data_IF_321248365294
#
_entry.id   IF_321248365294
#
_cell.length_a   1.000
_cell.length_b   1.000
_cell.length_c   1.000
_cell.angle_alpha   90.00
_cell.angle_beta   90.00
_cell.angle_gamma   90.00
#
_symmetry.space_group_name_H-M   'P 1'
#
loop_
_entity.id
_entity.type
_entity.pdbx_description
1 polymer ?
#
# COMPACT_ATOMS: atom_id res chain seq x y z
N UNK A 1 35.39 26.48 -17.87
CA UNK A 1 34.76 25.20 -17.60
C UNK A 1 34.72 25.06 -16.07
N UNK A 2 33.23 24.80 -15.53
CA UNK A 2 32.57 24.44 -14.03
C UNK A 2 32.92 23.23 -13.95
N UNK A 3 33.66 22.95 -13.26
CA UNK A 3 33.52 21.50 -12.61
C UNK A 3 32.39 21.16 -11.43
N UNK A 4 30.98 20.71 -11.78
CA UNK A 4 29.69 20.56 -11.62
C UNK A 4 30.36 19.26 -10.40
N UNK A 5 30.29 19.47 -9.30
CA UNK A 5 31.00 18.53 -8.28
C UNK A 5 29.91 17.70 -8.16
N UNK A 6 29.43 16.48 -8.78
CA UNK A 6 29.09 14.88 -8.37
C UNK A 6 28.80 14.61 -6.94
N UNK A 7 27.72 15.57 -5.65
CA UNK A 7 27.81 15.08 -4.49
C UNK A 7 27.15 13.72 -4.51
N UNK A 8 27.82 12.41 -4.61
CA UNK A 8 27.46 11.11 -4.74
C UNK A 8 25.99 10.95 -3.52
N UNK A 9 25.99 11.55 -2.29
CA UNK A 9 25.62 11.30 -1.05
C UNK A 9 24.33 12.38 -1.00
N UNK A 10 24.21 12.76 -2.49
CA UNK A 10 22.53 13.61 -2.75
C UNK A 10 21.54 12.33 -2.44
N UNK A 11 20.74 11.60 -0.85
CA UNK A 11 19.82 10.95 -0.96
C UNK A 11 18.83 10.95 -2.42
N UNK A 12 18.58 10.32 -3.46
CA UNK A 12 17.40 10.69 -4.17
C UNK A 12 16.30 10.34 -3.53
N UNK A 13 15.62 11.37 -2.64
CA UNK A 13 14.37 11.23 -1.98
C UNK A 13 13.23 10.89 -3.00
N UNK A 14 12.57 9.62 -2.65
CA UNK A 14 11.77 9.54 -3.54
C UNK A 14 10.70 10.27 -3.16
N UNK A 15 9.49 10.05 -4.22
CA UNK A 15 8.02 10.56 -4.04
C UNK A 15 7.63 10.43 -3.03
N UNK A 16 6.98 10.96 -2.27
CA UNK A 16 5.94 10.20 -1.14
C UNK A 16 4.94 11.02 -1.17
N UNK A 17 3.77 10.11 -0.95
CA UNK A 17 2.51 10.72 -1.00
C UNK A 17 1.94 10.73 0.60
N UNK A 18 1.46 12.13 0.61
CA UNK A 18 0.82 12.71 2.17
C UNK A 18 -0.46 12.85 2.38
N UNK A 19 -1.21 12.75 1.12
CA UNK A 19 -2.83 12.85 0.84
C UNK A 19 -3.19 12.56 -0.18
N UNK A 20 -4.41 11.63 -0.09
CA UNK A 20 -5.20 12.00 -1.50
C UNK A 20 -6.62 11.91 -0.53
N UNK A 21 -7.17 12.40 -1.86
CA UNK A 21 -8.99 13.01 -1.88
C UNK A 21 -9.27 12.54 -2.87
N UNK A 22 -10.79 11.36 -3.21
CA UNK A 22 -11.51 11.10 -4.28
C UNK A 22 -12.64 11.90 -4.14
N UNK A 23 -13.34 11.93 -5.03
CA UNK A 23 -14.86 12.06 -5.30
C UNK A 23 -15.31 11.14 -6.63
N UNK A 24 -16.30 10.83 -6.29
CA UNK A 24 -17.49 9.81 -7.33
C UNK A 24 -16.33 8.02 -7.25
N UNK A 25 -15.43 8.24 -6.60
CA UNK A 25 -14.50 6.65 -6.27
C UNK A 25 -15.60 5.39 -6.11
N UNK A 26 -15.81 4.85 -7.49
CA UNK A 26 -16.54 3.61 -7.07
C UNK A 26 -17.92 3.79 -6.04
N UNK A 27 -17.48 2.94 -4.92
CA UNK A 27 -19.26 3.25 -3.96
C UNK A 27 -18.84 4.06 -2.71
N UNK A 28 -17.38 4.52 -2.65
CA UNK A 28 -17.36 5.69 -1.54
C UNK A 28 -17.91 6.60 -1.58
N UNK A 29 -17.64 7.51 -0.14
CA UNK A 29 -17.98 8.64 0.00
C UNK A 29 -17.56 9.53 -0.48
N UNK A 30 -18.08 10.74 -1.00
CA UNK A 30 -17.44 12.39 -1.76
C UNK A 30 -16.76 12.75 -1.08
N UNK A 31 -15.47 13.14 -1.40
CA UNK A 31 -14.69 13.64 -0.13
C UNK A 31 -13.64 12.24 0.19
N UNK A 32 -13.95 11.04 0.05
CA UNK A 32 -12.91 10.28 0.56
C UNK A 32 -12.09 10.47 0.57
N UNK A 33 -11.20 10.45 2.36
CA UNK A 33 -9.87 11.21 2.18
C UNK A 33 -8.92 10.24 2.86
N UNK A 34 -7.49 9.56 2.63
CA UNK A 34 -6.69 9.17 3.04
C UNK A 34 -5.19 9.97 3.09
N UNK A 35 -4.62 10.06 4.69
CA UNK A 35 -3.33 10.80 4.62
C UNK A 35 -2.26 10.16 5.70
N UNK A 36 -1.18 10.14 4.98
CA UNK A 36 0.11 9.76 5.26
C UNK A 36 0.45 10.43 6.37
N UNK A 37 0.32 11.92 7.03
CA UNK A 37 0.73 12.80 7.69
C UNK A 37 0.49 12.24 9.20
N UNK A 38 1.05 12.62 10.68
CA UNK A 38 0.73 12.36 11.71
C UNK A 38 0.39 13.41 11.99
N UNK A 39 -1.41 13.04 12.81
CA UNK A 39 -2.22 14.24 13.15
C UNK A 39 -1.82 14.63 14.50
N UNK A 40 -1.04 13.95 15.43
CA UNK A 40 -1.11 14.50 16.90
C UNK A 40 0.57 14.59 16.94
N UNK A 41 0.87 15.24 18.08
CA UNK A 41 2.34 14.92 18.62
C UNK A 41 3.41 13.78 18.45
N UNK A 42 4.31 13.79 18.03
CA UNK A 42 5.44 13.14 18.07
C UNK A 42 6.17 12.78 18.83
N UNK A 43 6.17 11.68 19.57
CA UNK A 43 7.37 11.25 20.91
C UNK A 43 8.42 11.19 19.80
N UNK A 44 9.69 10.59 20.61
CA UNK A 44 10.72 10.14 20.40
C UNK A 44 10.93 8.71 19.75
N UNK A 45 9.67 7.76 20.76
CA UNK A 45 9.17 6.31 20.14
C UNK A 45 8.87 6.38 18.74
N UNK A 46 7.82 7.24 18.83
CA UNK A 46 7.26 7.28 17.52
C UNK A 46 8.22 7.04 15.92
N UNK A 47 8.90 8.26 16.27
CA UNK A 47 9.99 9.03 15.41
C UNK A 47 10.82 7.62 15.34
N UNK A 48 11.41 7.14 15.77
CA UNK A 48 11.66 5.82 16.10
C UNK A 48 11.44 4.23 15.15
N UNK A 49 10.10 4.31 15.42
CA UNK A 49 9.28 3.01 15.07
C UNK A 49 8.31 3.11 14.41
N UNK A 50 7.72 4.45 14.08
CA UNK A 50 6.16 4.82 13.36
C UNK A 50 6.41 5.73 12.52
N UNK A 51 7.42 6.24 12.39
CA UNK A 51 7.63 7.65 11.89
C UNK A 51 8.63 7.83 10.87
N UNK A 52 8.49 8.23 9.32
CA UNK A 52 9.74 8.28 8.72
C UNK A 52 10.11 10.10 8.01
N UNK A 53 11.02 10.31 8.64
CA UNK A 53 11.42 11.73 8.68
C UNK A 53 11.99 12.24 6.56
N UNK A 54 10.78 12.60 6.48
CA UNK A 54 11.08 12.85 4.58
C UNK A 54 11.69 13.81 4.67
N UNK A 55 11.47 14.84 5.21
CA UNK A 55 12.43 15.79 4.83
C UNK A 55 12.33 16.90 6.60
N UNK A 56 13.19 18.05 6.69
CA UNK A 56 13.14 18.59 8.17
C UNK A 56 11.67 18.84 8.59
N UNK A 57 11.25 18.05 9.62
CA UNK A 57 10.03 17.92 10.63
C UNK A 57 8.96 17.60 9.73
N UNK A 58 9.03 16.86 8.55
CA UNK A 58 8.32 16.23 7.45
C UNK A 58 8.13 14.85 7.88
N UNK A 59 7.13 14.66 8.94
CA UNK A 59 7.01 13.12 8.92
C UNK A 59 5.82 11.82 8.03
N UNK A 60 6.37 10.93 7.69
CA UNK A 60 4.99 10.16 7.43
C UNK A 60 4.81 8.42 7.64
N UNK A 61 4.44 8.33 7.68
CA UNK A 61 4.31 7.06 8.38
C UNK A 61 4.66 5.55 8.09
N UNK A 62 5.37 4.66 8.75
CA UNK A 62 6.15 3.26 8.59
C UNK A 62 4.89 2.46 7.85
N UNK A 63 4.22 2.63 8.84
CA UNK A 63 2.85 1.40 8.44
C UNK A 63 1.67 2.27 8.60
N UNK A 64 0.75 1.86 7.86
CA UNK A 64 -0.72 1.87 8.28
C UNK A 64 -1.77 0.90 8.02
N UNK A 65 -2.95 0.34 8.93
CA UNK A 65 -4.17 -0.41 9.16
C UNK A 65 -5.26 0.38 8.08
N UNK A 66 -5.88 -0.59 7.66
CA UNK A 66 -7.41 -0.15 7.20
C UNK A 66 -7.81 -1.54 7.76
N UNK A 67 -8.96 -1.03 8.75
CA UNK A 67 -10.09 -2.00 9.16
C UNK A 67 -11.88 -2.13 9.18
N UNK A 68 -12.21 -3.19 9.11
CA UNK A 68 -13.44 -3.01 9.12
C UNK A 68 -14.00 -4.51 8.92
N UNK A 69 -15.30 -4.74 9.06
CA UNK A 69 -15.80 -5.64 8.41
C UNK A 69 -15.87 -6.24 7.09
N UNK A 70 -16.20 -7.53 7.25
CA UNK A 70 -16.26 -7.62 5.82
C UNK A 70 -17.53 -7.18 5.00
N UNK A 71 -17.18 -6.64 3.74
CA UNK A 71 -17.53 -6.03 2.24
C UNK A 71 -17.89 -4.76 3.09
N UNK A 72 -17.37 -3.50 4.17
CA UNK A 72 -17.17 -2.51 4.67
C UNK A 72 -16.60 -1.66 3.47
N UNK A 73 -15.58 -1.88 2.49
CA UNK A 73 -15.10 -1.29 1.77
C UNK A 73 -13.80 -1.33 1.93
N UNK A 74 -13.00 -1.87 2.48
CA UNK A 74 -11.23 -1.66 2.85
C UNK A 74 -10.76 -2.51 1.67
N UNK A 75 -10.55 -3.38 0.41
CA UNK A 75 -10.38 -3.37 -0.68
C UNK A 75 -10.70 -2.16 -1.13
N UNK A 76 -11.90 -1.23 -1.54
CA UNK A 76 -12.13 -0.39 -2.53
C UNK A 76 -11.00 0.82 -2.08
N UNK A 77 -10.80 1.38 -0.80
CA UNK A 77 -9.48 1.74 0.05
C UNK A 77 -8.14 1.90 -0.46
N UNK A 78 -7.64 0.25 -0.80
CA UNK A 78 -6.92 -0.18 -1.13
C UNK A 78 -6.59 0.39 -2.71
N UNK A 79 -7.70 -0.46 -3.17
CA UNK A 79 -7.49 -0.04 -4.91
C UNK A 79 -7.36 1.56 -4.92
N UNK A 80 -7.76 2.02 -4.15
CA UNK A 80 -7.73 3.65 -4.42
C UNK A 80 -6.34 4.19 -4.20
N UNK A 81 -5.88 3.78 -3.14
CA UNK A 81 -4.64 3.64 -3.26
C UNK A 81 -3.41 3.20 -4.42
N UNK A 82 -3.62 2.00 -4.90
CA UNK A 82 -2.66 1.43 -5.66
C UNK A 82 -3.26 2.29 -7.16
N UNK A 83 -4.39 3.20 -7.35
CA UNK A 83 -4.92 3.47 -9.08
C UNK A 83 -4.18 4.70 -8.83
N UNK A 84 -3.79 5.60 -8.00
CA UNK A 84 -2.99 7.03 -7.22
C UNK A 84 -1.06 6.55 -8.01
N UNK A 85 -0.97 5.11 -7.16
CA UNK A 85 0.19 5.01 -7.39
C UNK A 85 0.56 4.52 -8.71
N UNK A 86 0.07 4.05 -9.53
CA UNK A 86 -0.55 3.67 -10.85
C UNK A 86 -0.20 5.01 -11.58
N UNK A 87 -0.77 5.96 -11.46
CA UNK A 87 -0.75 7.24 -12.05
C UNK A 87 0.22 7.82 -11.87
N UNK A 88 0.96 7.88 -10.41
CA UNK A 88 2.33 8.36 -10.55
C UNK A 88 3.73 7.46 -10.31
N UNK A 89 3.03 6.56 -10.96
CA UNK A 89 4.62 5.38 -11.88
C UNK A 89 4.41 4.85 -12.73
N UNK A 90 3.50 5.18 -13.71
CA UNK A 90 3.14 4.30 -14.82
C UNK A 90 2.28 6.03 -15.77
N UNK A 91 1.74 6.88 -15.61
CA UNK A 91 1.14 8.16 -15.65
C UNK A 91 0.28 7.81 -16.66
N UNK A 92 -0.40 6.49 -16.07
CA UNK A 92 -1.80 5.79 -16.73
C UNK A 92 -2.52 4.83 -15.73
N UNK A 93 -3.57 4.89 -16.32
CA UNK A 93 -4.77 4.32 -15.66
C UNK A 93 -6.18 3.59 -16.62
N UNK A 94 -5.91 2.48 -16.15
CA UNK A 94 -7.03 1.34 -16.88
C UNK A 94 -8.64 1.63 -16.20
N UNK A 95 -9.75 1.63 -16.89
CA UNK A 95 -10.98 1.15 -16.47
C UNK A 95 -10.62 -0.73 -16.71
N UNK A 96 -10.98 -0.57 -14.88
CA UNK A 96 -11.07 -2.09 -14.67
C UNK A 96 -12.70 -2.90 -14.29
N UNK A 97 -12.83 -3.66 -13.57
CA UNK A 97 -13.61 -4.61 -14.02
C UNK A 97 -15.27 -3.61 -12.86
N UNK A 98 -14.89 -2.47 -12.16
CA UNK A 98 -15.72 -1.16 -10.89
C UNK A 98 -15.42 0.05 -12.17
N UNK A 99 -15.84 0.10 -12.80
CA UNK A 99 -15.75 1.18 -13.35
C UNK A 99 -15.21 2.43 -12.11
N UNK A 100 -14.46 3.27 -12.65
CA UNK A 100 -13.92 4.87 -12.27
C UNK A 100 -14.31 5.96 -13.30
N UNK A 101 -15.01 5.80 -14.04
CA UNK A 101 -15.54 7.09 -15.25
C UNK A 101 -16.31 8.14 -13.95
N UNK A 102 -15.54 8.99 -14.39
CA UNK A 102 -15.71 10.55 -13.71
C UNK A 102 -15.78 10.84 -12.40
N UNK A 103 -14.66 9.98 -11.93
CA UNK A 103 -13.35 9.74 -10.51
C UNK A 103 -12.90 11.25 -10.91
N UNK A 104 -13.19 12.42 -9.58
CA UNK A 104 -11.86 13.02 -9.23
C UNK A 104 -10.53 13.20 -8.14
N UNK A 105 -10.05 13.60 -8.27
CA UNK A 105 -8.44 13.11 -7.64
C UNK A 105 -7.99 13.79 -7.28
N UNK A 106 -7.82 14.61 -5.96
CA UNK A 106 -6.75 15.59 -5.70
C UNK A 106 -5.23 14.75 -4.71
N UNK A 107 -4.18 14.64 -5.14
CA UNK A 107 -3.25 13.96 -4.91
C UNK A 107 -2.27 14.84 -4.53
N UNK A 108 -1.50 15.22 -3.04
CA UNK A 108 -0.60 15.71 -2.29
C UNK A 108 0.35 15.27 -2.43
N UNK A 109 1.54 15.27 -3.12
CA UNK A 109 3.45 14.70 -2.49
C UNK A 109 4.00 15.02 -2.55
N UNK A 110 5.06 14.75 -1.50
CA UNK A 110 6.35 15.46 -1.62
C UNK A 110 7.54 14.78 -2.44
N UNK A 111 7.99 15.87 -3.28
CA UNK A 111 9.08 15.38 -4.49
C UNK A 111 10.40 17.08 -4.18
N UNK A 112 11.79 16.48 -3.96
CA UNK A 112 12.88 17.48 -4.32
C UNK A 112 12.53 18.53 -3.60
N UNK A 113 12.29 18.72 -2.14
CA UNK A 113 11.71 19.46 -1.51
C UNK A 113 10.75 20.71 -1.99
N UNK A 114 10.31 20.39 -2.36
CA UNK A 114 8.85 20.35 -2.93
C UNK A 114 7.38 19.87 -2.54
N UNK A 115 6.14 20.22 -2.48
CA UNK A 115 5.12 19.31 -2.55
C UNK A 115 4.31 20.19 -3.40
N UNK A 116 3.32 19.11 -4.09
CA UNK A 116 2.95 19.45 -5.45
C UNK A 116 1.53 18.88 -4.75
N UNK A 117 0.25 19.36 -5.41
CA UNK A 117 -0.69 19.55 -5.36
C UNK A 117 -1.58 19.51 -7.15
N UNK A 118 -2.10 18.42 -6.78
CA UNK A 118 -2.12 17.82 -8.55
C UNK A 118 -3.87 17.19 -8.42
N UNK A 119 -4.47 18.13 -9.18
CA UNK A 119 -5.76 17.24 -9.29
C UNK A 119 -6.27 17.23 -10.87
N UNK A 120 -6.92 16.14 -10.86
CA UNK A 120 -7.55 15.81 -12.15
C UNK A 120 -8.92 15.12 -12.19
N UNK A 121 -9.88 14.58 -13.69
CA UNK A 121 -10.72 14.04 -13.54
C UNK A 121 -10.80 12.75 -14.33
N UNK A 122 -11.08 11.46 -14.61
CA UNK A 122 -10.69 10.54 -15.17
C UNK A 122 -11.71 10.38 -16.00
N UNK A 123 -11.98 10.24 -17.32
CA UNK A 123 -13.12 9.78 -18.13
C UNK A 123 -12.72 8.88 -19.36
N UNK A 124 -13.82 7.90 -19.56
CA UNK A 124 -13.33 6.81 -20.50
C UNK A 124 -13.50 7.37 -21.85
N UNK A 125 -12.98 7.35 -22.81
CA UNK A 125 -12.90 7.21 -24.08
C UNK A 125 -13.02 6.29 -25.11
N UNK A 126 -13.74 6.35 -25.75
CA UNK A 126 -13.54 4.99 -26.75
C UNK A 126 -12.28 4.50 -27.88
N UNK A 127 -11.52 5.32 -28.18
CA UNK A 127 -10.52 5.32 -28.97
C UNK A 127 -9.40 5.02 -27.98
N UNK A 128 -10.03 5.33 -26.82
CA UNK A 128 -8.38 5.19 -25.90
C UNK A 128 -8.77 2.96 -25.09
N UNK A 129 -9.41 2.47 -25.85
CA UNK A 129 -9.63 1.11 -25.39
C UNK A 129 -10.02 0.82 -23.89
N UNK A 130 -9.31 0.71 -22.67
CA UNK A 130 -9.54 0.54 -21.35
C UNK A 130 -8.89 1.69 -20.76
N UNK A 131 -8.40 2.19 -21.56
CA UNK A 131 -7.57 3.53 -20.72
C UNK A 131 -8.15 4.67 -20.31
N UNK A 132 -8.02 5.13 -19.15
CA UNK A 132 -8.79 6.33 -18.97
C UNK A 132 -7.90 8.04 -19.47
N UNK A 133 -8.69 8.76 -20.02
CA UNK A 133 -8.03 9.97 -19.92
C UNK A 133 -8.38 11.10 -18.85
N UNK A 134 -7.09 12.11 -19.10
CA UNK A 134 -7.41 12.69 -18.06
C UNK A 134 -7.42 14.10 -18.64
N UNK A 135 -8.73 14.33 -17.82
CA UNK A 135 -8.81 16.07 -18.42
C UNK A 135 -9.19 16.65 -16.75
N UNK A 136 -9.54 17.95 -17.01
CA UNK A 136 -8.86 19.43 -16.05
C UNK A 136 -7.83 19.39 -15.04
N UNK A 137 -6.74 18.83 -15.69
CA UNK A 137 -5.53 18.65 -14.74
C UNK A 137 -5.06 19.70 -14.56
N UNK A 138 -4.57 19.79 -13.75
CA UNK A 138 -3.82 20.81 -12.80
C UNK A 138 -2.98 20.35 -11.41
N UNK A 139 -1.80 21.34 -12.05
CA UNK A 139 -0.96 21.26 -10.44
C UNK A 139 -0.35 22.33 -10.09
N UNK A 140 -0.24 22.51 -8.77
CA UNK A 140 0.29 23.63 -8.05
C UNK A 140 1.30 23.22 -7.09
N UNK A 141 2.47 23.77 -7.18
CA UNK A 141 3.30 23.44 -6.17
C UNK A 141 3.81 24.47 -5.24
N UNK A 142 4.32 24.31 -3.74
CA UNK A 142 4.93 24.92 -2.83
C UNK A 142 6.36 24.69 -2.58
N UNK A 143 7.48 25.54 -2.27
CA UNK A 143 8.44 25.12 -1.77
C UNK A 143 8.32 24.79 -0.24
N UNK A 144 8.92 23.72 0.21
CA UNK A 144 8.80 23.25 1.56
C UNK A 144 9.64 23.89 2.31
N UNK A 145 9.52 24.35 3.43
CA UNK A 145 10.10 24.17 4.14
C UNK A 145 9.36 23.97 5.73
N UNK A 146 10.66 23.87 7.08
CA UNK A 146 10.06 23.60 8.33
C UNK A 146 8.99 23.67 9.18
N UNK A 147 9.06 25.34 8.34
CA UNK A 147 7.65 26.70 9.24
C UNK A 147 6.56 26.50 8.31
N UNK A 148 6.55 25.80 7.18
CA UNK A 148 5.17 25.50 6.24
C UNK A 148 4.81 24.53 6.51
N UNK A 149 4.87 23.66 7.86
CA UNK A 149 4.36 22.20 7.79
C UNK A 149 2.71 22.35 7.88
N UNK A 150 2.86 23.35 8.77
CA UNK A 150 1.56 23.80 9.22
C UNK A 150 0.33 23.98 8.06
N UNK A 151 0.86 24.48 6.93
CA UNK A 151 -0.28 24.57 5.78
C UNK A 151 0.06 23.88 4.37
N UNK A 152 0.59 22.54 4.95
CA UNK A 152 0.80 21.64 3.71
C UNK A 152 -0.82 21.79 2.53
N UNK A 153 -1.63 21.32 3.62
CA UNK A 153 -3.25 21.46 2.76
C UNK A 153 -3.81 22.54 2.94
N UNK A 154 -3.51 23.38 2.55
CA UNK A 154 -4.00 24.90 2.17
C UNK A 154 -3.34 25.58 0.88
N UNK A 155 -4.60 25.12 0.17
CA UNK A 155 -4.31 25.64 -1.39
C UNK A 155 -3.78 26.95 -1.49
N UNK A 156 -4.05 27.73 -0.78
CA UNK A 156 -3.70 29.16 -1.22
C UNK A 156 -2.32 29.32 -0.93
N UNK A 157 -1.25 28.56 -0.41
CA UNK A 157 0.14 28.57 -0.18
C UNK A 157 0.72 28.22 -1.24
N UNK A 158 0.05 27.69 -2.69
CA UNK A 158 0.34 26.79 -3.92
C UNK A 158 0.65 27.77 -4.64
N UNK A 159 1.46 28.06 -5.46
CA UNK A 159 1.50 28.65 -7.03
C UNK A 159 1.22 27.57 -8.15
N UNK A 160 0.39 28.10 -8.92
CA UNK A 160 0.36 27.49 -10.70
C UNK A 160 1.18 27.30 -10.95
N UNK A 161 1.60 25.72 -11.21
CA UNK A 161 2.58 25.34 -12.67
C UNK A 161 2.01 25.68 -13.93
N UNK A 162 2.25 26.41 -14.57
CA UNK A 162 1.75 26.28 -15.92
C UNK A 162 2.43 25.39 -16.67
N UNK A 163 1.93 24.20 -16.94
CA UNK A 163 2.46 23.40 -18.51
C UNK A 163 1.75 22.94 -19.68
N UNK A 164 1.89 23.13 -20.98
CA UNK A 164 1.25 23.19 -21.68
C UNK A 164 1.01 21.54 -22.04
N UNK A 165 0.03 20.81 -22.39
CA UNK A 165 -0.16 19.47 -22.62
C UNK A 165 0.11 19.19 -23.85
N UNK A 166 1.41 18.63 -24.20
CA UNK A 166 1.36 17.81 -25.09
C UNK A 166 1.99 16.52 -25.36
N UNK A 167 0.61 15.73 -24.84
CA UNK A 167 0.66 14.28 -24.52
C UNK A 167 -0.46 13.90 -24.55
N UNK A 168 -0.61 12.39 -24.96
CA UNK A 168 -2.05 12.22 -25.25
C UNK A 168 -2.94 11.73 -24.18
N UNK A 169 -4.27 12.03 -24.54
CA UNK A 169 -5.15 12.09 -23.25
C UNK A 169 -5.25 11.01 -22.25
N UNK A 170 -4.66 10.03 -22.53
CA UNK A 170 -4.52 8.67 -21.27
C UNK A 170 -2.97 8.76 -20.52
N UNK A 171 -2.45 10.21 -20.74
CA UNK A 171 -0.86 10.14 -19.92
C UNK A 171 -1.16 11.48 -19.06
N UNK A 172 -0.77 11.16 -17.68
CA UNK A 172 -1.34 12.82 -17.02
C UNK A 172 0.16 13.68 -17.58
N UNK A 173 0.09 14.54 -17.12
CA UNK A 173 0.89 15.75 -16.79
C UNK A 173 2.11 16.16 -16.12
N UNK A 174 1.19 14.98 -14.62
CA UNK A 174 2.82 14.33 -13.95
C UNK A 174 3.63 13.56 -14.66
N UNK A 175 3.80 13.24 -15.96
CA UNK A 175 5.44 12.52 -16.74
C UNK A 175 6.21 13.61 -17.01
N UNK A 176 6.02 15.18 -16.70
CA UNK A 176 6.86 16.43 -16.99
C UNK A 176 7.43 16.19 -15.52
N UNK A 177 7.07 15.74 -14.38
CA UNK A 177 7.61 15.97 -12.98
C UNK A 177 8.03 14.70 -12.85
N UNK A 178 7.64 13.47 -13.38
CA UNK A 178 8.12 12.38 -12.60
C UNK A 178 8.92 11.30 -13.24
N UNK A 179 8.80 11.73 -14.98
CA UNK A 179 9.00 10.84 -15.86
C UNK A 179 10.90 9.90 -15.79
N UNK A 180 11.51 10.45 -14.53
CA UNK A 180 13.15 10.03 -14.28
C UNK A 180 12.68 9.03 -12.83
N UNK A 181 11.30 9.21 -11.94
CA UNK A 181 11.24 8.71 -10.87
C UNK A 181 10.49 7.21 -10.88
N UNK A 182 11.16 6.53 -9.77
CA UNK A 182 10.48 5.18 -9.35
C UNK A 182 9.78 5.00 -8.42
N UNK A 183 8.25 5.11 -8.92
CA UNK A 183 7.32 5.64 -7.61
C UNK A 183 6.06 4.42 -8.21
N UNK A 184 6.59 3.25 -7.58
CA UNK A 184 5.64 2.02 -7.66
C UNK A 184 5.19 1.81 -6.02
N UNK A 185 4.14 1.29 -6.19
CA UNK A 185 3.52 0.43 -4.94
C UNK A 185 3.48 -0.85 -5.98
N UNK A 186 4.16 -1.82 -4.41
CA UNK A 186 3.58 -3.21 -4.88
C UNK A 186 2.37 -3.74 -4.70
N UNK A 187 1.24 -4.24 -5.07
CA UNK A 187 0.02 -4.82 -4.43
C UNK A 187 0.12 -5.90 -4.23
N UNK A 188 -0.67 -6.75 -3.29
CA UNK A 188 -0.71 -8.22 -3.08
C UNK A 188 -1.72 -8.15 -2.40
N UNK A 189 -2.53 -9.32 -3.09
CA UNK A 189 -3.91 -9.80 -2.85
C UNK A 189 -4.13 -11.01 -2.91
N UNK A 190 -5.04 -11.46 -2.47
CA UNK A 190 -5.44 -13.14 -2.97
C UNK A 190 -5.91 -13.57 -4.47
N UNK A 191 -6.21 -12.52 -5.18
CA UNK A 191 -6.69 -13.07 -6.81
C UNK A 191 -5.23 -13.29 -7.73
N UNK A 192 -3.87 -13.25 -6.84
CA UNK A 192 -2.51 -13.80 -7.59
C UNK A 192 -2.80 -15.27 -8.20
N UNK A 193 -3.18 -15.42 -9.37
CA UNK A 193 -3.40 -16.95 -10.01
C UNK A 193 -2.61 -17.47 -9.48
N UNK A 194 -2.43 -18.89 -9.47
CA UNK A 194 -1.91 -19.90 -9.00
C UNK A 194 -0.40 -20.09 -9.73
N UNK A 195 -0.28 -19.50 -11.01
CA UNK A 195 0.93 -19.63 -11.88
C UNK A 195 1.62 -18.54 -11.95
N UNK A 196 1.32 -17.32 -11.76
CA UNK A 196 1.68 -16.07 -11.74
C UNK A 196 2.28 -15.93 -10.24
N UNK A 197 2.30 -16.06 -9.51
CA UNK A 197 3.21 -16.30 -8.35
C UNK A 197 4.66 -16.40 -8.66
N UNK A 198 4.94 -17.61 -8.79
CA UNK A 198 6.15 -18.24 -9.62
C UNK A 198 7.06 -17.28 -10.50
N UNK A 199 6.17 -16.55 -11.04
CA UNK A 199 6.86 -15.75 -12.33
C UNK A 199 7.24 -14.44 -11.87
N UNK A 200 6.26 -14.41 -10.90
CA UNK A 200 6.35 -12.56 -10.27
C UNK A 200 7.19 -13.21 -9.20
N UNK A 201 7.59 -14.02 -8.58
CA UNK A 201 8.80 -14.12 -7.43
C UNK A 201 10.06 -14.26 -8.39
N UNK A 202 10.35 -14.97 -9.05
CA UNK A 202 11.55 -15.26 -10.03
C UNK A 202 11.92 -14.43 -11.11
N UNK A 203 10.71 -13.34 -11.45
CA UNK A 203 11.22 -12.12 -12.13
C UNK A 203 11.43 -10.64 -10.66
N UNK A 204 11.72 -11.11 -9.39
CA UNK A 204 12.40 -10.43 -8.66
C UNK A 204 13.90 -10.81 -8.03
N UNK A 205 13.84 -12.45 -8.36
CA UNK A 205 14.85 -13.06 -8.32
C UNK A 205 15.80 -12.71 -9.21
N UNK A 206 15.73 -12.87 -10.52
CA UNK A 206 16.05 -13.12 -11.66
C UNK A 206 16.93 -11.73 -12.19
N UNK A 207 16.28 -10.71 -11.42
CA UNK A 207 16.49 -9.21 -11.79
C UNK A 207 17.60 -8.86 -10.75
N UNK A 208 17.96 -9.58 -9.85
CA UNK A 208 18.55 -9.68 -8.99
C UNK A 208 18.35 -8.40 -8.08
N UNK A 209 17.39 -8.80 -7.53
CA UNK A 209 16.50 -7.85 -6.51
C UNK A 209 16.21 -8.01 -5.67
N UNK A 210 16.82 -9.80 -5.60
CA UNK A 210 16.88 -10.07 -4.16
C UNK A 210 18.12 -11.09 -3.75
N UNK A 211 19.11 -11.03 -3.12
CA UNK A 211 20.08 -11.59 -2.79
C UNK A 211 20.07 -12.61 -2.47
N UNK A 212 20.35 -13.75 -2.87
CA UNK A 212 20.21 -15.45 -2.65
C UNK A 212 20.32 -15.66 -0.77
N UNK A 213 21.24 -15.04 -0.33
CA UNK A 213 21.39 -15.03 1.14
C UNK A 213 19.86 -14.89 1.28
N UNK A 214 18.85 -13.87 1.64
CA UNK A 214 17.57 -13.44 1.79
C UNK A 214 16.62 -15.07 1.25
N UNK A 215 16.80 -15.25 -0.08
CA UNK A 215 16.06 -16.40 -0.34
C UNK A 215 15.92 -17.43 0.38
N UNK A 216 17.06 -17.66 0.81
CA UNK A 216 17.38 -19.33 1.53
C UNK A 216 16.31 -19.03 2.76
N UNK A 217 16.55 -17.91 3.58
CA UNK A 217 15.78 -17.35 4.90
C UNK A 217 13.89 -17.16 4.96
N UNK A 218 13.47 -16.74 3.65
CA UNK A 218 12.18 -16.65 3.16
C UNK A 218 12.00 -17.96 2.70
N UNK A 219 12.86 -18.77 2.39
CA UNK A 219 11.64 -20.53 1.94
C UNK A 219 11.76 -20.89 3.67
N UNK A 220 13.12 -21.08 3.92
CA UNK A 220 12.98 -21.24 5.50
C UNK A 220 12.17 -20.90 6.63
N UNK A 221 11.83 -19.54 6.53
CA UNK A 221 10.48 -18.98 7.07
C UNK A 221 9.38 -19.93 7.38
N UNK A 222 8.84 -20.04 6.02
CA UNK A 222 7.55 -20.93 5.62
C UNK A 222 7.43 -22.40 5.74
N UNK A 223 8.62 -22.83 5.53
CA UNK A 223 8.72 -24.36 5.52
C UNK A 223 10.67 -24.76 5.54
N UNK A 224 10.90 -24.85 7.24
CA UNK A 224 12.31 -25.73 7.34
C UNK A 224 12.52 -26.59 6.84
N UNK A 225 12.17 -27.54 6.00
CA UNK A 225 12.46 -28.81 5.40
C UNK A 225 13.39 -27.88 3.73
N UNK A 226 12.35 -26.95 2.77
CA UNK A 226 13.01 -26.43 1.94
C UNK A 226 14.57 -25.74 2.24
N UNK A 227 15.62 -26.33 1.70
CA UNK A 227 17.19 -26.13 1.40
C UNK A 227 17.29 -25.38 0.20
N UNK A 228 16.26 -25.44 -1.00
CA UNK A 228 16.60 -24.30 -2.09
C UNK A 228 15.52 -24.54 -3.03
N UNK A 229 15.13 -23.62 -4.36
CA UNK A 229 14.39 -23.38 -5.02
C UNK A 229 14.52 -22.89 -6.02
N UNK A 230 15.54 -23.14 -7.00
CA UNK A 230 15.45 -22.57 -8.36
C UNK A 230 14.92 -22.76 -9.34
N UNK A 231 14.39 -21.69 -10.29
CA UNK A 231 13.91 -21.97 -12.08
C UNK A 231 15.32 -22.28 -12.98
N UNK A 232 15.43 -23.21 -13.98
CA UNK A 232 15.92 -23.72 -14.74
C UNK A 232 16.18 -23.10 -15.59
N UNK A 233 15.19 -23.35 -16.00
CA UNK A 233 14.28 -22.92 -17.74
C UNK A 233 12.95 -22.22 -17.29
N UNK A 234 12.36 -21.46 -18.03
CA UNK A 234 11.29 -20.85 -18.19
C UNK A 234 10.06 -21.98 -17.61
N UNK A 235 9.16 -21.96 -16.52
CA UNK A 235 8.74 -22.42 -16.42
C UNK A 235 8.54 -24.17 -15.30
N UNK A 236 10.13 -23.95 -15.74
CA UNK A 236 10.87 -25.32 -14.60
C UNK A 236 11.77 -25.44 -13.15
N UNK A 237 11.47 -25.84 -12.24
CA UNK A 237 11.57 -25.27 -10.75
C UNK A 237 12.43 -26.47 -10.54
N UNK A 238 13.38 -26.39 -9.78
CA UNK A 238 14.14 -27.79 -9.08
C UNK A 238 13.69 -27.16 -8.13
N UNK A 239 12.85 -28.06 -6.88
CA UNK A 239 12.55 -27.91 -5.26
C UNK A 239 13.53 -28.85 -4.85
N UNK A 240 14.73 -28.00 -3.54
CA UNK A 240 15.09 -29.04 -2.89
C UNK A 240 14.75 -29.37 -1.55
N UNK A 241 14.62 -29.87 -0.87
CA UNK A 241 14.10 -30.63 0.31
C UNK A 241 15.49 -31.25 1.18
N UNK A 242 14.88 -31.59 2.64
CA UNK A 242 15.85 -32.20 3.26
C UNK A 242 15.89 -34.12 2.65
N UNK A 243 15.15 -34.24 2.03
CA UNK A 243 14.25 -35.67 1.81
C UNK A 243 15.07 -35.85 0.67
N UNK A 244 14.32 -34.97 -0.36
CA UNK A 244 15.15 -35.40 -2.12
C UNK A 244 14.97 -33.85 -2.88
N UNK A 245 15.26 -33.92 -4.13
CA UNK A 245 15.32 -33.29 -5.10
C UNK A 245 14.17 -33.51 -6.31
N UNK A 246 13.95 -32.53 -6.54
CA UNK A 246 12.50 -32.29 -7.86
C UNK A 246 12.27 -31.35 -8.43
N UNK A 247 12.63 -31.87 -10.42
CA UNK A 247 11.79 -30.86 -11.33
C UNK A 247 10.87 -30.71 -11.30
N UNK A 248 9.78 -29.64 -10.69
CA UNK A 248 8.75 -29.70 -11.00
C UNK A 248 7.95 -28.11 -11.93
N UNK A 249 7.37 -28.31 -12.91
CA UNK A 249 6.35 -26.70 -13.41
C UNK A 249 6.00 -26.43 -12.12
N UNK A 250 5.35 -24.96 -12.78
CA UNK A 250 4.96 -24.00 -11.79
C UNK A 250 3.47 -24.69 -10.99
N UNK A 251 3.22 -24.90 -12.15
CA UNK A 251 1.63 -25.75 -11.83
C UNK A 251 1.70 -26.89 -10.40
N UNK A 252 2.52 -27.80 -11.11
CA UNK A 252 3.28 -28.69 -10.08
C UNK A 252 3.91 -28.62 -8.55
N UNK A 253 4.84 -27.44 -8.78
CA UNK A 253 5.00 -26.69 -7.50
C UNK A 253 4.61 -26.13 -6.61
N UNK A 254 3.06 -25.53 -6.97
CA UNK A 254 2.10 -24.52 -6.46
C UNK A 254 0.79 -25.86 -5.93
N UNK A 255 1.03 -27.00 -6.34
CA UNK A 255 0.32 -28.65 -5.51
C UNK A 255 1.36 -29.59 -4.72
N UNK A 256 2.82 -28.86 -4.21
CA UNK A 256 3.71 -29.55 -3.81
C UNK A 256 3.76 -28.77 -2.53
N UNK A 257 3.93 -27.36 -3.17
CA UNK A 257 4.19 -26.51 -1.56
C UNK A 257 2.83 -26.34 -0.80
N UNK A 258 2.64 -25.87 0.06
CA UNK A 258 1.41 -25.66 0.87
C UNK A 258 0.98 -23.96 0.02
N UNK A 259 -0.60 -23.84 0.49
CA UNK A 259 -0.62 -22.68 -0.20
C UNK A 259 -0.25 -21.13 0.64
N UNK A 260 -0.10 -21.53 2.12
CA UNK A 260 0.35 -20.93 2.78
C UNK A 260 2.08 -20.70 2.51
N UNK A 261 2.51 -21.77 2.40
CA UNK A 261 4.12 -21.66 2.06
C UNK A 261 4.15 -20.40 1.12
N UNK A 262 3.65 -21.04 -0.58
CA UNK A 262 3.49 -20.28 -1.48
C UNK A 262 3.32 -19.04 -1.56
N UNK A 263 2.30 -18.23 -1.22
CA UNK A 263 1.91 -16.92 -0.93
C UNK A 263 2.89 -16.30 0.20
N UNK A 264 3.62 -17.05 1.26
CA UNK A 264 4.02 -16.26 2.37
C UNK A 264 5.70 -15.88 1.03
N UNK A 265 6.20 -16.65 0.61
CA UNK A 265 7.53 -16.73 -0.18
C UNK A 265 7.20 -15.18 -0.86
N UNK A 266 5.91 -15.40 -1.79
CA UNK A 266 5.44 -13.83 -2.67
C UNK A 266 5.27 -12.99 -1.62
N UNK A 267 4.64 -12.70 -0.68
CA UNK A 267 4.37 -11.61 0.50
C UNK A 267 5.63 -11.07 0.79
N UNK A 268 6.84 -12.21 1.04
CA UNK A 268 8.05 -11.30 1.58
C UNK A 268 9.45 -11.20 0.88
N UNK A 269 9.42 -11.89 -0.36
CA UNK A 269 9.83 -11.43 -1.51
C UNK A 269 9.17 -10.10 -1.45
N UNK A 270 8.59 -9.38 -1.95
CA UNK A 270 7.26 -8.40 -2.90
C UNK A 270 7.89 -7.46 -1.52
N UNK A 271 7.76 -7.65 -0.13
CA UNK A 271 8.05 -6.92 1.28
C UNK A 271 9.51 -6.23 0.91
N UNK A 272 10.50 -7.14 1.06
CA UNK A 272 11.82 -7.36 0.76
C UNK A 272 11.96 -5.97 -0.15
N UNK A 273 11.38 -6.30 -1.21
CA UNK A 273 11.66 -5.34 -2.57
C UNK A 273 11.37 -4.00 -2.40
N UNK A 274 9.86 -3.79 -1.72
CA UNK A 274 9.88 -2.50 -0.91
C UNK A 274 10.40 -1.82 -0.13
N UNK A 275 11.27 -2.47 0.74
CA UNK A 275 12.29 -2.00 1.90
C UNK A 275 13.35 -1.74 0.95
N UNK A 276 13.93 -2.29 0.40
CA UNK A 276 14.92 -1.71 -0.35
C UNK A 276 15.26 -0.74 -1.47
N UNK A 277 13.51 -1.08 -1.81
CA UNK A 277 13.53 0.54 -2.86
C UNK A 277 13.32 1.62 -2.14
N UNK A 278 12.29 1.81 -0.76
CA UNK A 278 12.07 2.68 -0.17
C UNK A 278 10.18 2.95 -0.74
N UNK A 279 9.83 1.92 -1.00
CA UNK A 279 8.66 1.24 -1.88
C UNK A 279 7.06 1.30 -1.10
N UNK A 280 5.67 2.19 -0.95
CA UNK A 280 4.72 1.82 -0.61
C UNK A 280 4.41 0.26 -1.25
N UNK A 281 4.00 -0.50 -0.11
CA UNK A 281 4.03 -2.14 0.03
C UNK A 281 2.52 -2.34 0.36
N UNK A 282 1.46 -2.86 -0.98
CA UNK A 282 0.22 -2.41 -0.09
C UNK A 282 -0.36 -4.08 -0.33
N UNK A 283 -1.58 -4.72 0.99
CA UNK A 283 -1.75 -6.01 1.23
C UNK A 283 -3.20 -5.74 1.32
N UNK A 284 -3.76 -6.41 0.93
CA UNK A 284 -5.62 -6.79 1.19
C UNK A 284 -5.32 -8.01 1.48
N UNK A 285 -6.00 -8.24 3.31
CA UNK A 285 -6.21 -8.93 4.30
C UNK A 285 -4.82 -9.81 4.69
N UNK A 286 -3.92 -8.55 5.24
CA UNK A 286 -2.63 -9.63 5.58
C UNK A 286 -2.31 -10.58 6.10
N UNK A 287 -3.30 -10.77 7.04
CA UNK A 287 -3.77 -12.22 7.29
C UNK A 287 -3.80 -13.46 7.10
N UNK A 288 -4.19 -13.60 5.82
CA UNK A 288 -4.67 -14.91 5.19
C UNK A 288 -3.73 -15.45 5.17
N UNK A 289 -4.39 -16.99 4.76
CA UNK A 289 -3.26 -18.16 4.73
C UNK A 289 -1.94 -17.87 5.72
N UNK A 290 -1.82 -17.01 6.57
CA UNK A 290 -0.64 -16.57 7.25
C UNK A 290 -0.71 -17.11 8.82
N UNK A 291 0.07 -17.67 9.85
CA UNK A 291 0.50 -17.49 10.91
C UNK A 291 0.47 -16.40 11.70
N UNK A 292 -0.37 -15.97 12.64
CA UNK A 292 -0.11 -14.19 13.45
C UNK A 292 1.39 -13.95 13.50
N UNK A 293 2.11 -14.70 14.00
CA UNK A 293 3.63 -13.88 13.97
C UNK A 293 4.21 -13.49 13.08
N UNK A 294 3.93 -14.60 11.81
CA UNK A 294 4.40 -14.08 10.66
C UNK A 294 4.14 -12.67 10.14
N UNK A 295 2.89 -12.07 10.33
CA UNK A 295 2.42 -11.18 10.10
C UNK A 295 3.02 -9.92 11.30
N UNK A 296 3.15 -10.24 11.91
CA UNK A 296 3.46 -9.15 13.29
C UNK A 296 5.16 -8.95 13.07
N UNK A 297 5.66 -10.28 12.50
CA UNK A 297 6.68 -9.71 12.16
C UNK A 297 7.07 -9.01 10.99
N UNK A 298 6.13 -8.91 9.62
CA UNK A 298 6.12 -8.71 8.51
C UNK A 298 6.16 -6.94 9.24
N UNK A 299 5.01 -6.75 9.61
CA UNK A 299 4.71 -5.21 10.20
C UNK A 299 5.98 -4.28 10.79
N UNK A 300 6.87 -5.36 11.83
CA UNK A 300 7.98 -4.67 12.55
C UNK A 300 9.10 -4.81 11.56
N UNK A 301 9.39 -5.55 10.57
CA UNK A 301 10.42 -5.33 9.63
C UNK A 301 10.12 -3.62 8.69
N UNK A 302 8.58 -3.64 8.60
CA UNK A 302 8.75 -1.90 8.23
C UNK A 302 8.61 -0.43 8.89
N UNK A 303 8.83 -1.30 10.84
CA UNK A 303 8.87 -0.43 11.64
C UNK A 303 10.27 0.12 12.00
N UNK A 304 10.82 -1.32 11.83
CA UNK A 304 12.64 -1.20 11.82
C UNK A 304 13.22 -0.20 10.98
N UNK A 305 13.78 1.03 11.48
CA UNK A 305 14.65 1.79 10.61
C UNK A 305 15.72 1.29 10.34
N UNK A 306 16.35 0.06 11.03
CA UNK A 306 17.61 -0.51 10.58
C UNK A 306 17.40 -1.21 9.44
N UNK A 307 15.99 -1.92 9.63
CA UNK A 307 15.73 -2.53 8.18
C UNK A 307 15.52 -1.42 7.38
N UNK A 308 14.46 -0.87 7.47
CA UNK A 308 13.70 0.07 6.62
C UNK A 308 14.37 1.56 6.52
N UNK A 309 15.32 1.60 5.89
CA UNK A 309 16.37 2.58 5.70
C UNK A 309 16.11 3.79 5.15
N UNK A 310 15.06 3.27 3.90
CA UNK A 310 14.46 4.16 2.77
C UNK A 310 13.06 4.73 3.02
N UNK A 311 12.65 4.61 4.36
CA UNK A 311 11.14 4.59 4.29
C UNK A 311 10.11 3.81 3.69
N UNK A 312 10.26 2.93 3.19
CA UNK A 312 9.01 2.10 2.88
C UNK A 312 8.06 2.22 3.62
N UNK A 313 6.50 2.14 3.35
CA UNK A 313 5.22 1.87 3.55
C UNK A 313 4.51 0.74 3.62
N UNK A 314 4.48 -0.13 4.89
CA UNK A 314 3.33 -1.02 4.26
C UNK A 314 2.10 -0.76 4.78
N UNK A 315 1.16 -0.39 4.12
CA UNK A 315 -0.57 -0.27 4.12
C UNK A 315 -1.18 -1.18 4.29
N UNK A 316 -1.94 -1.77 4.36
CA UNK A 316 -2.54 -3.50 4.84
C UNK A 316 -4.32 -3.38 5.41
N UNK A 317 -4.64 -4.09 4.84
CA UNK A 317 -6.27 -4.47 5.49
C UNK A 317 -6.01 -5.61 6.31
N UNK A 318 -7.12 -5.67 6.88
CA UNK A 318 -6.92 -6.57 8.16
C UNK A 318 -8.47 -6.94 8.62
N UNK A 319 -8.65 -8.19 9.22
CA UNK A 319 -9.92 -8.54 9.96
C UNK A 319 -9.30 -8.77 11.46
N UNK A 320 -8.57 -8.76 11.72
CA UNK A 320 -7.37 -9.19 12.78
C UNK A 320 -7.20 -7.79 13.69
N UNK A 321 -8.24 -7.62 14.84
CA UNK A 321 -8.11 -6.25 15.31
C UNK A 321 -7.02 -6.54 16.46
N UNK A 322 -6.41 -7.41 16.61
CA UNK A 322 -5.29 -7.66 17.43
C UNK A 322 -3.94 -7.59 16.72
N UNK A 323 -3.92 -7.07 15.43
CA UNK A 323 -2.99 -6.69 14.97
C UNK A 323 -2.65 -5.30 15.16
N UNK A 324 -3.63 -4.61 14.86
CA UNK A 324 -3.55 -3.53 15.91
C UNK A 324 -2.80 -2.94 17.08
N UNK A 325 -3.25 -3.87 18.25
CA UNK A 325 -2.13 -3.30 19.01
C UNK A 325 -0.69 -3.24 19.05
N UNK A 326 -0.01 -3.56 18.02
CA UNK A 326 1.27 -3.33 17.80
C UNK A 326 1.33 -1.92 17.20
N UNK A 327 0.35 -1.45 16.90
CA UNK A 327 0.49 -0.07 16.71
C UNK A 327 1.02 0.95 17.93
N UNK A 328 1.50 1.82 18.21
CA UNK A 328 1.65 2.82 19.18
C UNK A 328 0.99 4.05 18.78
N UNK A 329 0.43 4.12 18.13
CA UNK A 329 -0.20 5.54 17.24
C UNK A 329 -1.49 4.96 16.63
N UNK A 330 -2.37 6.06 16.74
CA UNK A 330 -4.25 5.47 16.82
C UNK A 330 -4.49 6.41 14.79
N UNK A 331 -3.40 7.67 14.38
CA UNK A 331 -3.98 8.41 13.74
C UNK A 331 -3.34 7.75 12.01
N UNK A 332 -2.41 6.47 11.97
CA UNK A 332 -2.50 5.64 11.28
C UNK A 332 -2.75 4.64 11.25
N UNK A 333 -4.07 4.11 11.88
CA UNK A 333 -5.13 3.32 11.51
C UNK A 333 -6.66 4.24 11.03
N UNK A 334 -7.74 3.10 10.14
CA UNK A 334 -8.36 3.52 9.49
C UNK A 334 -9.53 2.69 9.42
N UNK A 335 -10.32 3.37 9.87
CA UNK A 335 -12.01 2.66 10.10
C UNK A 335 -12.57 2.12 8.40
N UNK A 336 -13.07 1.63 8.30
CA UNK A 336 -14.16 1.62 7.10
C UNK A 336 -15.85 0.80 7.48
N UNK A 337 -16.66 1.47 7.07
CA UNK A 337 -17.89 1.09 7.54
C UNK A 337 -18.59 1.41 5.88
N UNK A 338 -19.94 0.78 5.77
CA UNK A 338 -20.23 0.98 4.80
C UNK A 338 -21.76 1.11 5.49
N UNK A 339 -22.37 2.58 4.91
CA UNK A 339 -23.88 2.88 4.91
C UNK A 339 -23.99 3.31 3.77
N UNK A 340 -24.59 2.44 3.13
CA UNK A 340 -25.08 2.80 1.33
C UNK A 340 -24.19 3.00 0.43
N UNK A 341 -22.79 4.02 1.57
CA UNK A 341 -21.74 4.47 0.73
C UNK A 341 -20.82 3.66 1.90
N UNK A 342 -19.40 3.74 1.14
CA UNK A 342 -17.86 3.34 1.96
C UNK A 342 -17.74 3.97 2.69
N UNK A 343 -17.67 4.52 3.79
CA UNK A 343 -16.90 5.91 4.75
C UNK A 343 -15.79 5.23 5.00
N UNK A 344 -14.73 6.28 5.13
CA UNK A 344 -13.56 6.11 5.85
C UNK A 344 -13.22 7.28 6.95
N UNK A 345 -12.79 6.52 7.83
CA UNK A 345 -13.09 7.34 9.59
C UNK A 345 -11.31 7.08 9.71
N UNK A 346 -10.80 7.86 10.26
CA UNK A 346 -9.98 7.87 10.95
C UNK A 346 -9.42 7.65 12.70
N UNK A 347 -9.26 6.40 13.12
CA UNK A 347 -9.16 6.57 15.04
C UNK A 347 -9.11 7.72 15.86
N UNK A 348 -7.79 8.22 15.48
CA UNK A 348 -7.68 9.28 16.15
C UNK A 348 -8.31 10.83 16.19
N UNK A 349 -8.71 10.91 14.42
CA UNK A 349 -10.05 12.25 14.29
C UNK A 349 -10.74 12.14 14.44
N UNK A 350 -11.56 10.87 14.66
CA UNK A 350 -12.93 10.65 14.47
C UNK A 350 -13.82 10.03 15.43
N UNK A 351 -12.60 8.92 16.74
CA UNK A 351 -13.17 8.27 17.16
C UNK A 351 -12.78 8.71 18.90
N UNK A 352 -12.00 9.62 18.91
CA UNK A 352 -11.12 10.30 20.28
C UNK A 352 -10.72 8.94 21.09
N UNK A 353 -10.05 7.71 20.39
CA UNK A 353 -9.26 7.02 21.17
C UNK A 353 -7.93 7.22 22.13
N UNK A 354 -7.71 6.66 23.43
CA UNK A 354 -6.47 7.42 23.85
C UNK A 354 -5.39 6.22 23.51
N UNK A 355 -4.53 6.59 23.14
CA UNK A 355 -3.19 5.55 22.86
C UNK A 355 -2.93 4.25 23.78
N UNK A 356 -2.70 4.59 24.85
CA UNK A 356 -2.77 3.49 26.00
C UNK A 356 -3.61 2.52 25.80
N UNK A 357 -4.84 2.47 25.49
CA UNK A 357 -5.32 1.42 25.28
C UNK A 357 -5.42 0.52 24.38
N UNK A 358 -5.89 -0.85 24.48
CA UNK A 358 -6.07 -2.21 23.63
C UNK A 358 -6.86 -1.53 22.26
N UNK A 359 -6.09 -1.76 21.51
CA UNK A 359 -7.57 -0.98 19.94
C UNK A 359 -8.14 -1.89 19.82
N UNK A 360 -7.85 -3.67 19.54
CA UNK A 360 -8.27 -4.97 19.44
C UNK A 360 -9.61 -5.02 20.55
N UNK A 361 -9.47 -4.42 22.29
CA UNK A 361 -10.99 -4.39 23.04
C UNK A 361 -11.76 -2.98 22.37
N UNK A 362 -11.42 -2.27 21.84
CA UNK A 362 -12.34 -1.49 21.22
C UNK A 362 -12.79 -1.86 20.04
N UNK A 363 -12.40 -2.60 19.13
CA UNK A 363 -13.08 -3.11 18.34
C UNK A 363 -14.23 -3.95 18.76
N UNK A 364 -13.82 -5.12 20.10
CA UNK A 364 -14.56 -6.09 20.35
C UNK A 364 -16.10 -5.36 21.49
N UNK A 365 -15.83 -4.48 22.06
CA UNK A 365 -17.24 -4.07 22.97
C UNK A 365 -17.49 -2.66 21.50
N UNK A 366 -17.50 -2.97 20.32
CA UNK A 366 -17.74 -2.48 19.08
C UNK A 366 -18.31 -0.91 18.98
N UNK A 367 -17.46 -0.21 19.53
CA UNK A 367 -17.04 1.12 19.71
C UNK A 367 -16.71 1.77 18.52
N UNK A 368 -16.99 1.49 17.32
CA UNK A 368 -16.64 1.64 15.90
C UNK A 368 -17.73 1.33 14.87
N UNK A 369 -18.86 0.08 15.25
CA UNK A 369 -19.89 0.30 14.80
C UNK A 369 -19.24 -0.89 13.84
N UNK A 370 -18.39 -1.55 13.91
CA UNK A 370 -17.97 -2.76 12.91
C UNK A 370 -18.22 -4.15 13.61
N UNK A 371 -19.10 -4.44 14.56
CA UNK A 371 -19.18 -6.22 14.78
C UNK A 371 -20.40 -6.47 13.83
N UNK A 372 -20.07 -7.73 13.79
CA UNK A 372 -20.56 -8.74 12.89
C UNK A 372 -22.12 -8.78 13.76
N UNK A 373 -23.64 -8.71 12.58
CA UNK A 373 -24.74 -8.90 13.33
C UNK A 373 -25.38 -10.30 14.43
N UNK A 374 -25.15 -9.95 15.06
CA UNK A 374 -25.26 -11.29 15.86
C UNK A 374 -26.75 -11.72 15.84
N UNK A 375 -27.92 -10.95 15.42
CA UNK A 375 -28.82 -11.26 15.37
C UNK A 375 -29.18 -12.12 14.01
N UNK A 376 -28.61 -11.98 12.82
CA UNK A 376 -28.55 -12.44 11.89
C UNK A 376 -28.22 -13.86 11.29
N UNK A 377 -27.17 -14.20 12.43
CA UNK A 377 -26.68 -15.41 12.96
C UNK A 377 -27.53 -16.30 13.56
N UNK A 378 -28.35 -15.93 14.71
CA UNK A 378 -29.32 -16.36 15.70
C UNK A 378 -30.76 -16.43 14.81
N UNK A 379 -30.75 -15.81 13.76
CA UNK A 379 -31.78 -16.16 12.51
C UNK A 379 -31.56 -17.08 11.88
N UNK A 380 -30.53 -17.40 11.32
CA UNK A 380 -29.64 -18.58 10.48
C UNK A 380 -29.69 -19.70 11.22
N UNK A 381 -29.51 -20.00 12.56
CA UNK A 381 -29.77 -21.08 13.78
C UNK A 381 -31.41 -21.14 13.53
N UNK A 382 -32.19 -20.47 13.41
CA UNK A 382 -33.59 -20.84 13.91
C UNK A 382 -33.96 -21.45 12.57
N UNK A 383 -33.92 -20.69 11.52
CA UNK A 383 -34.37 -21.40 10.36
C UNK A 383 -33.70 -22.86 10.08
N UNK A 384 -32.55 -22.82 10.26
CA UNK A 384 -32.06 -24.91 10.37
C UNK A 384 -32.32 -25.30 11.58
N UNK A 385 -33.25 -25.05 12.73
CA UNK A 385 -34.30 -25.95 13.60
C UNK A 385 -35.28 -26.05 12.62
N UNK A 386 -35.41 -25.37 12.50
CA UNK A 386 -37.08 -25.39 11.62
C UNK A 386 -37.03 -26.52 10.44
N UNK A 387 -36.23 -27.08 10.15
CA UNK A 387 -35.91 -27.92 8.91
C UNK A 387 -35.84 -29.17 9.47
#
# INVERSE_FOLDING_TARGET
MMILWYNPFRRMIKVKLLKIKAFHYKNCEDGVELSFLPLFRKSEEDKTYELYEVAPDLYTFLTMSIVGKNASGKTSVLNLLNDVYRILGSFQLKDEVISINGTKLEITFYENEKIYLYKTELHKQFDLGNNLSFVNESIKVMNYSKTKKNVIFKEENYKPLNMKKELPDDISILFYILKNRNNYAYYFDDLVSEEGIYHKVYDLYNKGSINKKYWKYILQLFDEHIKDLKEIKNDVYVLTTVDQTQELSAKELFHVLSSGTTKGIALYTSAIQALKEGNTFIVDEIENHFHKTLVENLIVLFKDKSVNKKGATLVFSTHYCELLDIFNRNDNIWITKYDKKIILSNMYRDYNVRNDLLKSKKFYEDNFGTAVSYELLMNLKRTLMDE
#
